data_IF_251607751723
#
_entry.id   IF_251607751723
#
_cell.length_a   1.000
_cell.length_b   1.000
_cell.length_c   1.000
_cell.angle_alpha   90.00
_cell.angle_beta   90.00
_cell.angle_gamma   90.00
#
_symmetry.space_group_name_H-M   'P 1'
#
loop_
_entity.id
_entity.type
_entity.pdbx_description
1 polymer ?
#
# COMPACT_ATOMS: atom_id res chain seq x y z
N UNK A 1 -3.93 -12.71 -6.87
CA UNK A 1 -3.10 -12.50 -8.31
C UNK A 1 -1.45 -11.99 -7.83
N UNK A 2 -0.47 -12.76 -8.17
CA UNK A 2 0.88 -12.70 -7.59
C UNK A 2 1.61 -11.46 -8.61
N UNK A 3 2.27 -10.95 -8.26
CA UNK A 3 3.31 -9.90 -8.83
C UNK A 3 3.44 -9.80 -10.36
N UNK A 4 3.15 -9.43 -11.41
CA UNK A 4 4.07 -9.40 -13.23
C UNK A 4 5.11 -8.79 -13.01
N UNK A 5 5.92 -9.18 -13.88
CA UNK A 5 7.28 -8.52 -13.56
C UNK A 5 7.47 -7.52 -14.82
N UNK A 6 6.20 -7.30 -15.34
CA UNK A 6 6.50 -6.10 -15.89
C UNK A 6 6.18 -4.59 -14.98
N UNK A 7 5.43 -4.69 -13.75
CA UNK A 7 5.53 -4.12 -12.23
C UNK A 7 6.63 -3.61 -11.70
N UNK A 8 7.81 -4.61 -11.48
CA UNK A 8 8.72 -4.42 -11.54
C UNK A 8 9.49 -3.77 -12.05
N UNK A 9 9.41 -3.51 -13.71
CA UNK A 9 10.16 -3.21 -14.74
C UNK A 9 9.73 -2.08 -15.02
N UNK A 10 8.99 -1.43 -14.30
CA UNK A 10 8.12 0.13 -14.70
C UNK A 10 9.03 1.02 -13.71
N UNK A 11 10.28 0.44 -12.77
CA UNK A 11 10.09 1.42 -11.65
C UNK A 11 8.85 1.96 -10.74
N UNK A 12 7.40 1.72 -10.84
CA UNK A 12 6.57 1.72 -10.35
C UNK A 12 6.61 1.89 -8.70
N UNK A 13 6.78 3.11 -8.05
CA UNK A 13 6.95 3.10 -6.66
C UNK A 13 5.42 2.86 -5.80
N UNK A 14 5.42 1.36 -5.65
CA UNK A 14 3.89 1.02 -5.18
C UNK A 14 3.91 0.08 -3.58
N UNK A 15 3.27 0.58 -2.99
CA UNK A 15 3.00 -0.30 -1.40
C UNK A 15 2.27 -1.15 -1.28
N UNK A 16 2.06 -1.54 0.08
CA UNK A 16 1.05 -2.48 0.61
C UNK A 16 0.84 -1.67 2.20
N UNK A 17 -0.57 -1.55 2.91
CA UNK A 17 -0.67 -0.67 3.82
C UNK A 17 -0.61 -1.49 4.89
N UNK A 18 -0.79 -1.54 5.60
CA UNK A 18 -1.15 -2.07 7.45
C UNK A 18 -1.91 -1.68 8.02
N UNK A 19 -3.20 -2.31 8.45
CA UNK A 19 -4.30 -1.64 9.33
C UNK A 19 -3.91 -0.83 9.99
N UNK A 20 -2.76 -0.23 10.64
CA UNK A 20 -2.69 0.69 11.60
C UNK A 20 -2.20 2.29 11.12
N UNK A 21 -1.69 1.23 9.89
CA UNK A 21 -1.43 2.67 8.66
C UNK A 21 -2.83 2.94 7.70
N UNK A 22 -3.69 2.17 7.50
CA UNK A 22 -5.10 2.34 7.24
C UNK A 22 -5.74 3.48 8.17
N UNK A 23 -5.65 2.82 9.48
CA UNK A 23 -6.65 4.00 10.51
C UNK A 23 -6.38 4.99 10.36
N UNK A 24 -4.65 5.11 10.59
CA UNK A 24 -4.05 6.60 10.97
C UNK A 24 -4.24 7.39 9.72
N UNK A 25 -4.03 7.16 8.91
CA UNK A 25 -3.69 7.53 7.52
C UNK A 25 -4.96 8.04 6.40
N UNK A 26 -5.83 6.99 6.59
CA UNK A 26 -7.05 7.01 5.77
C UNK A 26 -7.99 6.96 6.38
N UNK A 27 -8.20 6.54 7.96
CA UNK A 27 -9.41 6.74 8.06
C UNK A 27 -10.91 6.02 7.80
N UNK A 28 -10.38 4.89 7.42
CA UNK A 28 -11.63 3.81 7.00
C UNK A 28 -11.84 4.16 5.38
N UNK A 29 -11.01 5.17 4.81
CA UNK A 29 -10.89 5.12 2.93
C UNK A 29 -10.71 4.26 2.71
N UNK A 30 -10.88 3.70 1.43
CA UNK A 30 -10.34 2.82 0.75
C UNK A 30 -8.81 3.30 0.08
N UNK A 31 -7.83 2.90 0.42
CA UNK A 31 -6.46 3.35 0.06
C UNK A 31 -5.78 2.80 -1.04
N UNK A 32 -6.94 1.87 -1.80
CA UNK A 32 -6.16 0.93 -3.06
C UNK A 32 -6.21 2.34 -4.52
N UNK A 33 -4.92 2.10 -5.29
CA UNK A 33 -4.96 3.33 -5.64
C UNK A 33 -4.91 4.68 -5.77
N UNK A 34 -4.84 5.00 -4.20
CA UNK A 34 -4.10 6.33 -3.61
C UNK A 34 -2.62 6.74 -3.64
N UNK A 35 -2.05 7.37 -3.77
CA UNK A 35 -1.01 7.97 -3.55
C UNK A 35 -0.15 8.66 -2.41
N UNK A 36 0.71 7.44 -1.51
CA UNK A 36 1.08 7.96 -0.16
C UNK A 36 2.85 8.35 -0.77
N UNK A 37 3.22 9.92 0.31
CA UNK A 37 4.33 10.19 0.32
C UNK A 37 5.17 9.55 1.38
N UNK A 38 6.78 8.76 1.25
CA UNK A 38 6.91 8.17 2.60
C UNK A 38 8.14 8.30 1.99
N UNK A 39 9.18 9.16 3.30
CA UNK A 39 10.40 9.58 3.14
C UNK A 39 10.73 10.66 1.63
N UNK A 40 9.83 11.35 1.52
CA UNK A 40 9.74 12.63 0.00
C UNK A 40 9.53 11.75 -1.27
N UNK A 41 9.62 10.20 -1.00
CA UNK A 41 9.06 9.65 -2.32
C UNK A 41 7.37 9.07 -2.05
N UNK A 42 6.55 9.46 -3.51
CA UNK A 42 5.53 8.63 -3.60
C UNK A 42 5.62 7.23 -4.26
N UNK A 43 4.21 6.81 -3.42
CA UNK A 43 3.86 5.13 -3.63
C UNK A 43 2.86 4.75 -3.69
N UNK A 44 2.73 4.49 -4.99
CA UNK A 44 0.90 3.88 -5.13
C UNK A 44 0.54 2.98 -4.34
N UNK A 45 -0.39 3.03 -3.26
CA UNK A 45 -1.14 1.63 -2.75
C UNK A 45 -1.90 0.85 -3.13
N UNK A 46 -1.25 -0.40 -3.33
CA UNK A 46 -2.02 -1.56 -4.50
C UNK A 46 -2.97 -2.64 -3.47
N UNK A 47 -2.64 -2.34 -2.40
CA UNK A 47 -3.05 -3.13 -1.13
C UNK A 47 -3.37 -3.46 0.08
N UNK A 48 -3.97 -3.91 0.76
CA UNK A 48 -4.23 -3.45 2.26
C UNK A 48 -3.64 -5.40 2.30
N UNK A 49 -2.64 -4.96 4.03
CA UNK A 49 -2.41 -6.04 4.86
C UNK A 49 -3.66 -6.21 5.71
N UNK A 50 -4.16 -7.25 6.18
CA UNK A 50 -5.02 -7.50 7.66
C UNK A 50 -4.22 -7.18 8.36
N UNK A 51 -4.47 -6.91 9.70
CA UNK A 51 -3.60 -7.28 10.92
C UNK A 51 -3.31 -8.61 11.45
N UNK A 52 -1.99 -8.70 11.18
CA UNK A 52 -1.30 -10.29 11.92
C UNK A 52 -1.32 -9.53 13.82
N UNK A 53 -3.11 -10.04 13.89
CA UNK A 53 -2.95 -10.26 15.53
C UNK A 53 -3.29 -11.60 15.90
N UNK A 54 -2.36 -12.53 16.02
CA UNK A 54 -2.19 -13.82 16.45
C UNK A 54 -2.96 -14.25 17.24
N UNK A 55 -4.46 -14.54 16.85
CA UNK A 55 -5.35 -15.49 17.40
C UNK A 55 -5.25 -17.05 17.93
#
# INVERSE_FOLDING_TARGET
RYFNNEEIRSARRVCVVGATVLKNLFEGINPLGKTVKVDGKNFLVIGTTVPKGAL
#
